data_IF_709651899426
#
_entry.id   IF_709651899426
#
_cell.length_a   1.000
_cell.length_b   1.000
_cell.length_c   1.000
_cell.angle_alpha   90.00
_cell.angle_beta   90.00
_cell.angle_gamma   90.00
#
_symmetry.space_group_name_H-M   'P 1'
#
loop_
_entity.id
_entity.type
_entity.pdbx_description
1 polymer ?
#
# COMPACT_ATOMS: atom_id res chain seq x y z
N UNK A 1 -24.01 40.95 -27.17
CA UNK A 1 -23.16 39.61 -26.39
C UNK A 1 -21.68 40.19 -25.36
N UNK A 2 -22.00 40.47 -24.07
CA UNK A 2 -21.22 40.62 -22.87
C UNK A 2 -20.26 39.66 -22.65
N UNK A 3 -18.99 39.37 -23.05
CA UNK A 3 -18.58 38.39 -23.01
C UNK A 3 -18.19 38.53 -21.73
N UNK A 4 -18.42 37.66 -20.22
CA UNK A 4 -17.67 37.98 -18.97
C UNK A 4 -16.48 37.36 -19.32
N UNK A 5 -15.30 38.53 -19.40
CA UNK A 5 -14.19 37.71 -19.11
C UNK A 5 -13.60 37.06 -17.80
N UNK A 6 -13.49 35.82 -17.61
CA UNK A 6 -13.42 34.77 -16.58
C UNK A 6 -11.73 35.91 -16.40
N UNK A 7 -11.94 36.23 -15.05
CA UNK A 7 -10.73 36.89 -14.63
C UNK A 7 -9.38 35.64 -14.16
N UNK A 8 -8.29 35.26 -14.90
CA UNK A 8 -7.84 34.73 -14.83
C UNK A 8 -6.90 34.44 -13.64
N UNK A 9 -7.68 33.35 -12.62
CA UNK A 9 -7.23 33.52 -11.57
C UNK A 9 -5.38 33.30 -11.34
N UNK A 10 -4.49 33.26 -9.89
CA UNK A 10 -3.56 32.80 -9.85
C UNK A 10 -3.52 31.38 -9.78
N UNK A 11 -2.58 30.70 -9.36
CA UNK A 11 -2.41 29.12 -9.46
C UNK A 11 -2.94 28.88 -8.25
N UNK A 12 -2.25 29.32 -6.92
CA UNK A 12 -2.94 29.32 -5.64
C UNK A 12 -4.74 29.20 -5.49
N UNK A 13 -5.16 30.24 -6.08
CA UNK A 13 -6.63 30.20 -6.12
C UNK A 13 -7.46 29.34 -7.00
N UNK A 14 -6.61 28.93 -8.06
CA UNK A 14 -7.42 28.29 -9.30
C UNK A 14 -7.25 26.22 -7.96
N UNK A 15 -5.96 26.67 -7.40
CA UNK A 15 -5.56 25.34 -7.07
C UNK A 15 -6.73 24.69 -5.93
N UNK A 16 -7.20 25.57 -5.27
CA UNK A 16 -8.26 25.39 -4.14
C UNK A 16 -9.24 24.89 -5.02
N UNK A 17 -10.29 25.74 -5.51
CA UNK A 17 -10.88 25.06 -6.66
C UNK A 17 -10.78 23.81 -6.90
N UNK A 18 -9.74 23.23 -7.74
CA UNK A 18 -9.41 21.77 -8.26
C UNK A 18 -9.59 20.79 -6.98
N UNK A 19 -9.03 21.39 -5.81
CA UNK A 19 -8.63 20.54 -5.13
C UNK A 19 -10.16 20.37 -4.36
N UNK A 20 -10.93 21.23 -4.26
CA UNK A 20 -12.31 21.06 -3.82
C UNK A 20 -12.95 19.87 -4.94
N UNK A 21 -12.98 20.10 -5.66
CA UNK A 21 -13.75 19.60 -6.93
C UNK A 21 -12.76 17.61 -6.66
N UNK A 22 -11.70 17.75 -6.04
CA UNK A 22 -11.12 16.03 -5.95
C UNK A 22 -11.33 15.81 -4.76
N UNK A 23 -11.66 16.64 -3.53
CA UNK A 23 -12.53 16.48 -1.98
C UNK A 23 -13.72 15.43 -2.52
N UNK A 24 -14.63 16.45 -3.78
CA UNK A 24 -15.61 15.64 -3.92
C UNK A 24 -16.05 14.52 -4.71
N UNK A 25 -15.17 14.04 -5.58
CA UNK A 25 -14.73 12.56 -6.67
C UNK A 25 -13.79 12.01 -6.06
N UNK A 26 -12.98 12.02 -5.27
CA UNK A 26 -12.06 10.88 -4.81
C UNK A 26 -12.18 11.27 -3.35
N UNK A 27 -11.53 9.62 -2.68
CA UNK A 27 -11.02 9.57 -1.28
C UNK A 27 -9.93 10.02 -0.72
N UNK A 28 -9.82 10.92 0.72
CA UNK A 28 -8.93 11.05 0.89
C UNK A 28 -7.61 10.38 0.32
N UNK A 29 -7.54 9.03 0.44
CA UNK A 29 -6.28 8.63 0.87
C UNK A 29 -5.83 8.72 -1.01
N UNK A 30 -6.44 9.28 -1.85
CA UNK A 30 -5.98 10.08 -3.08
C UNK A 30 -5.90 11.48 -3.30
N UNK A 31 -6.43 12.25 -3.16
CA UNK A 31 -6.24 13.71 -2.58
C UNK A 31 -5.51 14.59 -1.29
N UNK A 32 -5.10 13.94 -0.28
CA UNK A 32 -4.47 13.90 0.64
C UNK A 32 -3.07 14.05 0.35
N UNK A 33 -2.80 13.34 -0.34
CA UNK A 33 -0.89 13.31 -0.99
C UNK A 33 -0.80 14.24 -1.85
N UNK A 34 -1.59 14.47 -3.10
CA UNK A 34 -1.77 15.80 -4.29
C UNK A 34 -1.31 16.72 -3.33
N UNK A 35 -2.69 17.39 -2.32
CA UNK A 35 -2.42 18.19 -1.44
C UNK A 35 -0.87 18.54 -0.49
N UNK A 36 -0.89 17.69 -0.35
CA UNK A 36 1.22 17.98 0.54
C UNK A 36 1.88 18.02 -0.35
N UNK A 37 1.85 17.31 -1.75
CA UNK A 37 2.86 18.23 -2.91
C UNK A 37 2.95 19.00 -3.56
N UNK A 38 1.36 19.67 -3.52
CA UNK A 38 1.10 20.72 -3.66
C UNK A 38 1.82 21.70 -3.01
N UNK A 39 1.41 21.75 -2.03
CA UNK A 39 1.65 22.44 -0.37
C UNK A 39 3.27 22.59 -0.57
N UNK A 40 4.15 21.88 -0.68
CA UNK A 40 5.59 21.59 -0.39
C UNK A 40 6.40 21.85 -1.32
N UNK A 41 5.81 21.96 -2.91
CA UNK A 41 6.58 21.47 -4.30
C UNK A 41 6.09 22.77 -4.94
N UNK A 42 4.73 22.88 -4.87
CA UNK A 42 4.12 23.58 -5.98
C UNK A 42 3.90 24.83 -5.87
N UNK A 43 2.62 25.17 -4.55
CA UNK A 43 2.87 26.80 -4.58
C UNK A 43 3.54 27.30 -4.15
N UNK A 44 4.83 27.22 -3.44
CA UNK A 44 6.43 27.94 -2.89
C UNK A 44 6.74 28.35 -4.34
N UNK A 45 6.39 27.55 -5.32
CA UNK A 45 7.14 28.17 -6.76
C UNK A 45 6.33 29.06 -7.58
N UNK A 46 5.33 28.55 -8.03
CA UNK A 46 3.83 29.07 -9.54
C UNK A 46 2.86 29.59 -8.31
N UNK A 47 2.53 29.47 -7.19
CA UNK A 47 1.27 29.75 -6.73
C UNK A 47 0.72 31.16 -6.57
N UNK A 48 1.60 32.17 -7.22
CA UNK A 48 1.27 33.42 -7.56
C UNK A 48 1.63 33.65 -9.03
N UNK A 49 1.75 33.11 -9.38
CA UNK A 49 1.88 32.73 -10.96
C UNK A 49 0.20 33.08 -11.63
N UNK A 50 -0.38 33.73 -12.50
CA UNK A 50 -1.35 33.34 -13.26
C UNK A 50 -1.42 32.21 -14.33
N UNK A 51 -2.38 31.28 -13.89
CA UNK A 51 -2.62 30.00 -14.67
C UNK A 51 -2.16 29.80 -16.57
N UNK A 52 -2.25 31.47 -17.17
CA UNK A 52 -2.45 31.52 -18.41
C UNK A 52 -0.98 31.91 -18.64
N UNK A 53 0.20 32.16 -17.49
CA UNK A 53 0.97 32.23 -17.87
C UNK A 53 2.07 31.43 -17.44
N UNK A 54 1.71 30.12 -17.08
CA UNK A 54 2.61 29.22 -16.63
C UNK A 54 3.09 28.13 -18.48
N UNK A 55 4.32 27.93 -18.07
CA UNK A 55 5.44 27.01 -18.94
C UNK A 55 5.82 25.98 -18.58
N UNK A 56 6.35 25.37 -19.72
CA UNK A 56 6.96 23.99 -19.69
C UNK A 56 8.14 24.03 -18.40
N UNK A 57 9.04 25.49 -18.66
CA UNK A 57 9.80 25.27 -17.63
C UNK A 57 9.51 25.58 -16.31
N UNK A 58 8.51 25.93 -15.96
CA UNK A 58 7.71 26.79 -14.82
C UNK A 58 7.49 25.04 -14.01
N UNK A 59 7.12 24.10 -14.73
CA UNK A 59 6.59 22.86 -13.99
C UNK A 59 8.25 21.74 -14.12
N UNK A 60 8.96 21.85 -14.72
CA UNK A 60 9.99 21.27 -15.02
C UNK A 60 10.92 21.69 -13.85
N UNK A 61 11.04 23.13 -13.17
CA UNK A 61 11.82 24.01 -12.35
C UNK A 61 11.56 23.31 -11.18
N UNK A 62 10.01 22.53 -10.93
CA UNK A 62 9.44 21.90 -9.31
C UNK A 62 10.16 20.32 -9.51
N UNK A 63 9.86 20.08 -10.98
CA UNK A 63 10.41 18.67 -10.49
C UNK A 63 11.75 18.51 -9.91
N UNK A 64 12.78 19.31 -10.72
CA UNK A 64 14.33 19.65 -10.28
C UNK A 64 14.38 19.87 -9.31
N UNK A 65 13.89 20.93 -8.63
CA UNK A 65 13.71 20.99 -7.21
C UNK A 65 13.77 19.83 -6.25
N UNK A 66 12.43 19.15 -6.72
CA UNK A 66 12.24 18.27 -5.57
C UNK A 66 13.46 17.05 -6.00
N UNK A 67 13.71 16.94 -6.99
CA UNK A 67 14.69 16.03 -7.66
C UNK A 67 16.29 16.87 -6.79
N UNK A 68 16.80 17.57 -6.34
CA UNK A 68 17.72 18.04 -6.29
C UNK A 68 17.38 17.90 -4.24
N UNK A 69 16.15 17.72 -3.73
CA UNK A 69 15.69 17.58 -2.30
C UNK A 69 16.07 16.25 -2.35
N UNK A 70 16.40 15.18 -3.31
CA UNK A 70 16.77 14.10 -2.66
C UNK A 70 15.54 12.88 -2.92
N UNK A 71 14.05 13.93 -3.36
CA UNK A 71 12.95 12.82 -3.79
C UNK A 71 12.90 11.42 -4.60
N UNK A 72 12.43 10.62 -4.41
CA UNK A 72 12.40 9.56 -4.82
C UNK A 72 11.80 9.13 -6.85
N UNK A 73 12.65 8.75 -7.79
CA UNK A 73 11.85 8.75 -9.46
C UNK A 73 10.26 8.84 -9.16
N UNK A 74 9.85 7.64 -8.04
CA UNK A 74 8.07 7.20 -7.89
C UNK A 74 7.47 8.77 -7.64
N UNK A 75 7.85 9.88 -6.61
CA UNK A 75 7.34 11.05 -5.96
C UNK A 75 7.61 11.79 -6.95
N UNK A 76 8.67 12.16 -8.01
CA UNK A 76 8.45 13.27 -8.96
C UNK A 76 7.59 12.46 -10.60
N UNK A 77 7.57 11.33 -10.76
CA UNK A 77 6.40 11.24 -11.45
C UNK A 77 5.04 11.53 -10.86
N UNK A 78 4.53 11.11 -9.53
CA UNK A 78 3.59 11.41 -8.59
C UNK A 78 2.73 12.43 -8.99
N UNK A 79 4.32 13.90 -8.75
CA UNK A 79 4.38 15.45 -8.95
C UNK A 79 4.21 15.84 -10.23
N UNK A 80 4.56 15.46 -11.23
CA UNK A 80 4.38 15.46 -12.84
C UNK A 80 3.33 15.59 -13.28
N UNK A 81 2.55 13.86 -12.81
CA UNK A 81 1.43 13.88 -13.05
C UNK A 81 0.17 14.49 -12.23
N UNK A 82 0.20 15.27 -11.12
CA UNK A 82 -0.43 16.08 -10.58
C UNK A 82 -0.36 17.48 -11.22
N UNK A 83 0.58 18.12 -11.65
CA UNK A 83 1.22 19.01 -12.72
C UNK A 83 0.31 19.09 -13.83
N UNK A 84 0.30 17.54 -14.47
CA UNK A 84 -0.24 17.57 -15.73
C UNK A 84 -2.08 17.67 -15.38
N UNK A 85 -2.53 16.50 -14.55
CA UNK A 85 -3.69 17.08 -14.40
C UNK A 85 -4.27 18.36 -14.35
N UNK A 86 -3.59 19.05 -13.08
CA UNK A 86 -4.04 20.65 -12.97
C UNK A 86 -4.26 21.55 -13.95
N UNK A 87 -2.84 21.36 -15.04
CA UNK A 87 -3.32 21.85 -16.21
C UNK A 87 -4.39 21.22 -17.66
N UNK A 88 -4.86 20.23 -17.13
CA UNK A 88 -6.17 19.93 -17.90
C UNK A 88 -7.03 20.30 -17.61
N UNK A 89 -7.01 20.21 -15.93
CA UNK A 89 -8.15 21.08 -15.40
C UNK A 89 -8.56 22.32 -15.92
N UNK A 90 -7.41 23.48 -15.41
CA UNK A 90 -7.84 24.59 -16.26
C UNK A 90 -7.88 24.54 -17.83
N UNK A 91 -7.44 24.33 -18.58
CA UNK A 91 -7.89 24.10 -19.45
C UNK A 91 -8.85 23.94 -20.20
N UNK A 92 -9.74 22.40 -19.44
CA UNK A 92 -11.21 22.28 -19.48
C UNK A 92 -12.02 23.40 -18.43
N UNK A 93 -11.74 24.38 -17.75
CA UNK A 93 -12.49 24.89 -17.01
C UNK A 93 -12.41 26.34 -17.99
N UNK A 94 -11.52 26.05 -19.22
CA UNK A 94 -11.49 27.90 -20.06
C UNK A 94 -10.09 28.93 -19.43
N UNK A 95 -9.79 28.36 -18.34
CA UNK A 95 -8.56 29.10 -17.57
C UNK A 95 -7.04 29.66 -18.27
N UNK A 96 -7.24 28.51 -19.33
CA UNK A 96 -5.27 28.58 -20.28
C UNK A 96 -5.63 27.44 -21.14
N UNK A 97 -5.06 27.77 -22.34
CA UNK A 97 -4.70 26.89 -23.68
C UNK A 97 -3.79 25.76 -22.99
N UNK A 98 -2.99 26.03 -22.23
CA UNK A 98 -1.55 25.44 -22.39
C UNK A 98 -1.92 23.98 -21.45
N UNK A 99 -0.90 23.06 -21.95
CA UNK A 99 -0.86 21.66 -21.63
C UNK A 99 0.76 21.80 -21.94
N UNK A 100 1.20 20.86 -20.89
CA UNK A 100 2.88 20.85 -20.75
C UNK A 100 2.62 19.95 -21.66
N UNK A 101 4.08 19.99 -23.14
CA UNK A 101 4.12 18.78 -23.70
C UNK A 101 5.05 17.50 -23.20
N UNK A 102 5.70 18.10 -22.31
CA UNK A 102 7.03 17.20 -21.74
C UNK A 102 7.59 17.52 -20.27
N UNK A 103 7.21 16.80 -19.39
CA UNK A 103 7.68 17.06 -18.14
C UNK A 103 8.78 15.93 -17.42
N UNK A 104 9.96 16.28 -17.92
CA UNK A 104 11.38 15.32 -18.04
C UNK A 104 11.42 14.59 -16.20
N UNK A 105 11.53 13.28 -15.85
CA UNK A 105 11.71 12.89 -15.03
C UNK A 105 13.47 13.03 -15.01
N UNK A 106 14.74 13.62 -14.09
CA UNK A 106 15.77 13.54 -13.62
C UNK A 106 16.50 11.86 -13.78
N UNK A 107 17.07 11.58 -15.12
CA UNK A 107 17.42 10.22 -14.99
C UNK A 107 18.23 9.59 -13.95
N UNK A 108 19.23 10.27 -13.20
CA UNK A 108 19.45 10.17 -11.46
C UNK A 108 18.61 10.05 -10.85
N UNK A 109 17.36 10.52 -10.85
CA UNK A 109 16.02 10.14 -9.73
C UNK A 109 16.45 8.81 -8.85
N UNK A 110 16.26 8.90 -8.29
CA UNK A 110 16.60 7.45 -6.65
C UNK A 110 15.75 6.61 -7.25
N UNK A 111 15.71 5.42 -7.40
CA UNK A 111 15.14 4.33 -7.93
C UNK A 111 15.03 3.43 -6.29
N UNK A 112 13.76 3.79 -5.19
CA UNK A 112 13.19 3.04 -4.38
C UNK A 112 13.26 1.70 -4.64
N UNK A 113 14.45 0.57 -4.78
CA UNK A 113 13.67 -0.94 -4.56
C UNK A 113 12.61 -1.34 -3.28
N UNK A 114 11.77 -2.36 -4.13
CA UNK A 114 11.29 -2.87 -2.81
C UNK A 114 12.57 -4.00 -2.16
N UNK A 115 11.86 -4.33 -0.40
CA UNK A 115 12.99 -5.49 -0.20
C UNK A 115 11.85 -6.18 0.27
N UNK A 116 12.53 -7.56 0.82
CA UNK A 116 11.90 -8.70 0.87
C UNK A 116 12.69 -9.25 1.73
N UNK A 117 12.15 -10.28 3.40
CA UNK A 117 12.91 -10.78 4.05
C UNK A 117 13.42 -11.67 3.11
N UNK A 118 14.42 -11.87 3.42
CA UNK A 118 15.67 -13.40 3.15
C UNK A 118 15.53 -14.42 4.06
N UNK A 119 15.70 -16.22 3.67
CA UNK A 119 14.97 -17.03 4.15
C UNK A 119 15.83 -16.94 5.88
N UNK A 120 16.48 -16.67 5.77
CA UNK A 120 17.54 -16.30 7.26
C UNK A 120 16.76 -15.42 7.95
N UNK A 121 16.26 -14.48 7.67
CA UNK A 121 15.15 -13.15 8.31
C UNK A 121 14.14 -14.60 8.73
N UNK A 122 13.51 -14.86 7.90
CA UNK A 122 12.33 -16.17 7.92
C UNK A 122 12.38 -16.61 8.99
N UNK A 123 13.18 -17.53 8.90
CA UNK A 123 13.63 -18.66 9.85
C UNK A 123 13.49 -17.62 11.60
N UNK A 124 14.57 -16.58 11.66
CA UNK A 124 14.77 -15.94 12.25
C UNK A 124 13.13 -15.51 12.85
N UNK A 125 12.19 -15.01 12.17
CA UNK A 125 10.89 -14.50 12.62
C UNK A 125 10.16 -15.60 13.19
N UNK A 126 10.27 -16.70 12.73
CA UNK A 126 9.76 -18.05 12.92
C UNK A 126 10.20 -18.51 14.17
N UNK A 127 11.35 -18.33 14.77
CA UNK A 127 12.03 -18.88 16.23
C UNK A 127 12.25 -18.00 17.12
N UNK A 128 11.68 -16.92 17.32
CA UNK A 128 12.56 -15.85 18.25
C UNK A 128 10.82 -15.14 18.21
N UNK A 129 10.47 -15.20 19.25
CA UNK A 129 8.94 -15.00 19.98
C UNK A 129 9.56 -12.85 20.93
N UNK A 130 10.86 -13.17 20.76
CA UNK A 130 10.92 -11.81 22.29
C UNK A 130 11.31 -10.74 21.35
N UNK A 131 10.83 -9.42 21.65
CA UNK A 131 11.67 -8.06 21.72
C UNK A 131 12.11 -7.36 22.56
N UNK A 132 12.64 -5.96 22.42
CA UNK A 132 13.49 -5.73 23.23
C UNK A 132 12.28 -4.27 24.03
N UNK A 133 12.07 -4.33 24.74
CA UNK A 133 11.47 -3.00 25.78
C UNK A 133 11.77 -2.82 26.70
N UNK A 134 12.85 -1.35 26.74
CA UNK A 134 13.08 -0.47 27.89
C UNK A 134 14.31 -1.42 28.26
N UNK A 135 15.63 -2.08 27.28
CA UNK A 135 16.93 -2.63 27.31
C UNK A 135 16.24 -4.16 27.90
N UNK A 136 15.20 -4.83 27.73
CA UNK A 136 14.72 -5.96 28.62
C UNK A 136 14.39 -7.28 27.65
N UNK A 137 14.71 -8.02 27.52
CA UNK A 137 13.69 -9.24 26.82
C UNK A 137 12.64 -9.10 26.99
N UNK A 138 11.26 -9.05 26.07
CA UNK A 138 10.18 -9.57 26.45
C UNK A 138 9.71 -10.42 25.18
N UNK A 139 8.41 -11.02 25.74
CA UNK A 139 7.42 -11.78 24.30
C UNK A 139 7.07 -10.81 23.60
N UNK A 140 6.94 -10.78 22.26
CA UNK A 140 6.45 -9.64 21.35
C UNK A 140 5.12 -9.91 21.95
N UNK A 141 4.04 -8.93 21.80
CA UNK A 141 2.51 -9.38 22.00
C UNK A 141 2.04 -9.28 20.21
N UNK A 142 2.50 -9.08 19.41
CA UNK A 142 2.75 -8.75 17.99
C UNK A 142 3.32 -10.12 16.91
N UNK A 143 3.59 -10.82 17.61
CA UNK A 143 4.66 -12.12 16.90
C UNK A 143 3.97 -13.13 15.92
N UNK A 144 2.50 -12.82 16.44
CA UNK A 144 1.65 -13.78 15.77
C UNK A 144 1.45 -12.85 14.27
N UNK A 145 0.98 -11.69 14.94
CA UNK A 145 0.39 -10.68 13.65
C UNK A 145 1.73 -10.76 11.97
N UNK A 146 2.95 -10.50 13.06
CA UNK A 146 3.74 -10.73 11.56
C UNK A 146 4.08 -11.72 11.20
N UNK A 147 4.05 -12.80 11.66
CA UNK A 147 4.28 -14.34 11.02
C UNK A 147 2.93 -14.24 10.38
N UNK A 148 2.13 -14.33 10.54
CA UNK A 148 0.61 -14.00 9.69
C UNK A 148 0.14 -13.58 8.40
N UNK A 149 1.09 -12.10 8.96
CA UNK A 149 1.14 -11.43 7.38
C UNK A 149 2.25 -11.61 6.68
N UNK A 150 2.98 -12.42 6.51
CA UNK A 150 3.99 -12.99 5.94
C UNK A 150 3.25 -14.12 4.99
N UNK A 151 2.62 -15.13 6.12
CA UNK A 151 2.15 -16.48 5.60
C UNK A 151 0.94 -16.30 4.03
N UNK A 152 0.45 -15.14 4.74
CA UNK A 152 -0.90 -14.83 4.13
C UNK A 152 -1.21 -13.57 2.81
N UNK A 153 -0.14 -12.99 3.10
CA UNK A 153 0.23 -11.47 2.41
C UNK A 153 -0.71 -10.37 2.54
N UNK A 154 -1.44 -10.83 3.28
CA UNK A 154 -2.94 -9.32 3.91
C UNK A 154 -2.12 -8.18 3.57
N UNK A 155 -2.75 -7.30 3.28
CA UNK A 155 -2.57 -5.76 3.47
C UNK A 155 -2.63 -5.38 5.44
N UNK A 156 -1.65 -4.39 5.51
CA UNK A 156 -1.47 -4.66 7.12
C UNK A 156 -3.03 -3.67 7.68
N UNK A 157 -4.11 -2.67 6.62
CA UNK A 157 -5.52 -2.85 6.81
C UNK A 157 -6.35 -3.64 6.82
N UNK A 158 -5.82 -5.02 5.95
CA UNK A 158 -6.83 -6.08 6.48
C UNK A 158 -6.67 -6.85 7.15
N UNK A 159 -4.84 -6.71 7.88
CA UNK A 159 -4.79 -7.27 8.83
C UNK A 159 -5.39 -6.84 10.30
N UNK A 160 -5.44 -5.51 10.74
CA UNK A 160 -5.99 -4.36 11.40
C UNK A 160 -7.36 -5.25 12.01
N UNK A 161 -7.94 -5.10 10.21
CA UNK A 161 -9.56 -5.34 10.30
C UNK A 161 -10.05 -6.34 10.67
N UNK A 162 -9.35 -7.84 10.77
CA UNK A 162 -9.67 -8.99 10.66
C UNK A 162 -10.00 -9.29 12.26
N UNK A 163 -11.53 -9.96 11.90
CA UNK A 163 -12.08 -10.81 13.00
C UNK A 163 -12.17 -12.16 13.06
N UNK A 164 -12.25 -12.61 14.39
CA UNK A 164 -12.48 -14.00 14.64
C UNK A 164 -13.59 -14.56 13.72
N UNK A 165 -14.67 -13.89 13.54
CA UNK A 165 -16.23 -14.45 12.55
C UNK A 165 -15.68 -14.32 11.46
N UNK A 166 -14.78 -13.66 10.90
CA UNK A 166 -14.14 -14.03 9.25
C UNK A 166 -13.20 -15.41 9.02
N UNK A 167 -13.26 -16.30 10.04
CA UNK A 167 -12.74 -17.52 9.78
C UNK A 167 -13.45 -18.60 10.33
N UNK A 168 -13.68 -19.25 9.37
CA UNK A 168 -14.47 -20.79 9.61
C UNK A 168 -14.10 -21.82 8.76
N UNK A 169 -13.89 -22.70 9.22
CA UNK A 169 -13.41 -23.78 9.01
C UNK A 169 -12.17 -23.93 7.97
N UNK A 170 -10.88 -23.14 8.72
CA UNK A 170 -10.08 -22.56 7.95
C UNK A 170 -9.77 -21.82 6.80
N UNK A 171 -10.87 -21.21 6.25
CA UNK A 171 -10.91 -20.25 5.25
C UNK A 171 -11.69 -18.41 6.32
N UNK A 172 -10.68 -17.83 5.34
CA UNK A 172 -10.44 -16.84 5.83
C UNK A 172 -11.21 -15.82 4.85
N UNK A 173 -12.66 -14.44 5.12
CA UNK A 173 -13.34 -14.58 4.50
C UNK A 173 -13.13 -13.07 4.59
N UNK A 174 -12.27 -11.64 4.12
CA UNK A 174 -11.59 -10.37 4.08
C UNK A 174 -13.15 -9.42 3.64
N UNK A 175 -13.58 -9.08 4.49
CA UNK A 175 -14.60 -7.78 3.68
C UNK A 175 -14.26 -6.16 4.09
N UNK A 176 -13.06 -6.46 5.08
CA UNK A 176 -12.97 -5.29 5.49
C UNK A 176 -11.32 -4.81 5.63
N UNK A 177 -11.37 -3.55 5.96
CA UNK A 177 -9.32 -2.86 6.15
C UNK A 177 -9.63 -1.60 7.00
N UNK A 178 -9.03 -1.36 7.96
CA UNK A 178 -9.20 -0.49 8.54
C UNK A 178 -8.23 0.56 8.21
N UNK A 179 -8.50 2.04 7.69
CA UNK A 179 -7.03 2.30 7.27
C UNK A 179 -5.82 3.36 8.10
N UNK A 180 -5.20 4.19 7.92
CA UNK A 180 -4.16 4.51 8.56
C UNK A 180 -5.05 5.62 9.29
N UNK A 181 -6.40 5.92 9.24
CA UNK A 181 -6.54 7.05 10.04
C UNK A 181 -7.69 6.00 11.30
N UNK A 182 -7.42 4.55 11.10
CA UNK A 182 -8.16 4.04 12.01
C UNK A 182 -9.97 3.78 11.72
N UNK A 183 -10.17 4.38 10.45
CA UNK A 183 -11.31 4.02 9.74
C UNK A 183 -11.82 2.99 9.00
N UNK A 184 -12.81 1.94 9.54
CA UNK A 184 -13.64 0.97 8.75
C UNK A 184 -13.63 1.12 7.55
N UNK A 185 -13.21 0.45 6.18
CA UNK A 185 -13.46 0.32 4.95
C UNK A 185 -13.79 -0.82 4.14
N UNK A 186 -13.81 -1.13 2.95
CA UNK A 186 -14.30 -2.54 2.41
C UNK A 186 -13.07 -2.72 1.74
N UNK A 187 -12.16 -2.25 2.19
CA UNK A 187 -11.07 -1.67 1.15
C UNK A 187 -10.39 -1.00 0.33
N UNK A 188 -9.32 -1.23 -0.60
CA UNK A 188 -8.77 -0.10 -1.83
C UNK A 188 -9.42 -0.80 -2.98
N UNK A 189 -10.23 -1.36 -2.78
CA UNK A 189 -10.63 -1.99 -4.63
C UNK A 189 -11.52 -2.70 -4.44
N UNK A 190 -12.99 -3.39 -5.74
CA UNK A 190 -13.56 -4.28 -5.37
C UNK A 190 -13.10 -6.22 -4.79
N UNK A 191 -12.21 -6.49 -5.85
CA UNK A 191 -10.76 -7.34 -5.15
C UNK A 191 -10.77 -7.50 -3.79
N UNK A 192 -10.30 -6.55 -2.98
CA UNK A 192 -9.93 -6.80 -1.48
C UNK A 192 -11.03 -7.42 -0.46
N UNK A 193 -12.38 -7.64 -0.99
CA UNK A 193 -13.48 -9.09 -0.64
C UNK A 193 -13.24 -10.28 -1.39
N UNK A 194 -12.36 -10.64 -0.65
CA UNK A 194 -11.94 -12.25 -0.90
C UNK A 194 -12.16 -13.25 0.17
N UNK A 195 -11.97 -14.55 -0.41
CA UNK A 195 -12.16 -15.85 0.17
C UNK A 195 -11.35 -16.46 0.15
N UNK A 196 -10.03 -17.24 1.35
CA UNK A 196 -9.00 -18.21 0.95
C UNK A 196 -9.26 -18.93 1.66
N UNK A 197 -8.34 -20.34 1.21
CA UNK A 197 -7.81 -21.18 2.41
C UNK A 197 -6.80 -21.27 3.01
N UNK A 198 -6.65 -21.31 4.37
CA UNK A 198 -5.32 -21.17 4.59
C UNK A 198 -4.50 -22.32 5.03
N UNK A 199 -3.18 -22.27 4.70
CA UNK A 199 -2.12 -23.36 4.75
C UNK A 199 -2.13 -23.69 5.94
N UNK A 200 -1.79 -24.78 6.30
CA UNK A 200 -1.49 -25.55 7.83
C UNK A 200 -0.53 -24.41 8.60
N UNK A 201 0.67 -23.90 8.48
CA UNK A 201 1.76 -23.43 8.88
C UNK A 201 0.80 -22.19 9.47
N UNK A 202 -0.05 -21.42 8.63
CA UNK A 202 -1.10 -20.12 9.34
C UNK A 202 -1.76 -20.20 9.64
N UNK A 203 -2.64 -21.81 9.79
CA UNK A 203 -3.69 -22.25 10.54
C UNK A 203 -2.83 -22.46 12.12
N UNK A 204 -1.85 -23.19 12.44
CA UNK A 204 -0.73 -23.27 13.44
C UNK A 204 -0.77 -21.74 14.38
N UNK A 205 -0.43 -20.55 13.29
CA UNK A 205 -0.03 -19.24 13.77
C UNK A 205 -1.14 -18.90 14.45
N UNK A 206 -2.65 -18.61 13.82
CA UNK A 206 -3.96 -18.45 14.39
C UNK A 206 -4.28 -19.29 15.45
N UNK A 207 -4.04 -20.61 15.61
CA UNK A 207 -4.60 -21.19 17.16
C UNK A 207 -3.24 -20.70 17.91
N UNK A 208 -2.63 -20.63 17.92
CA UNK A 208 -1.43 -19.99 19.17
C UNK A 208 -1.99 -18.56 19.45
N UNK A 209 -2.07 -17.70 18.41
CA UNK A 209 -3.00 -16.00 18.31
C UNK A 209 -4.71 -16.35 19.72
N UNK A 210 -5.22 -17.64 18.66
CA UNK A 210 -6.44 -17.71 19.95
C UNK A 210 -6.35 -17.97 21.04
N UNK A 211 -5.39 -18.73 21.83
CA UNK A 211 -4.99 -18.77 23.28
C UNK A 211 -5.20 -17.46 23.40
N UNK A 212 -4.40 -16.65 22.93
CA UNK A 212 -4.41 -14.99 23.30
C UNK A 212 -5.54 -14.16 23.49
N UNK A 213 -5.93 -13.96 22.24
CA UNK A 213 -7.39 -13.02 21.84
C UNK A 213 -8.54 -14.15 21.58
N UNK A 214 -8.85 -14.78 21.94
CA UNK A 214 -9.82 -15.85 21.47
C UNK A 214 -11.19 -15.16 21.77
N UNK A 215 -11.08 -14.34 23.32
CA UNK A 215 -12.27 -13.85 23.77
C UNK A 215 -12.14 -12.64 23.46
N UNK A 216 -11.66 -12.12 22.42
CA UNK A 216 -11.91 -10.53 21.79
C UNK A 216 -12.56 -10.81 20.22
N UNK A 217 -12.96 -9.98 20.03
CA UNK A 217 -13.08 -9.27 18.64
C UNK A 217 -12.83 -9.44 17.60
N UNK A 218 -11.33 -9.10 17.35
CA UNK A 218 -10.25 -8.66 17.27
C UNK A 218 -9.15 -10.17 16.94
N UNK A 219 -9.03 -10.35 15.60
CA UNK A 219 -7.66 -11.25 15.98
C UNK A 219 -6.79 -11.39 16.40
N UNK A 220 -5.96 -10.14 15.88
CA UNK A 220 -4.73 -9.06 16.78
C UNK A 220 -4.50 -8.40 17.31
N UNK A 221 -5.80 -7.56 17.86
CA UNK A 221 -5.66 -6.52 18.52
C UNK A 221 -5.07 -5.52 18.41
N UNK A 222 -4.74 -5.34 17.06
CA UNK A 222 -3.46 -4.00 16.86
C UNK A 222 -4.40 -2.71 16.96
N UNK A 223 -3.54 -2.02 17.36
CA UNK A 223 -4.07 -0.90 17.72
C UNK A 223 -4.28 0.53 16.56
N UNK A 224 -3.41 0.72 15.52
CA UNK A 224 -3.09 1.20 14.83
C UNK A 224 -2.09 0.97 13.74
N UNK A 225 -1.79 0.77 12.56
CA UNK A 225 -1.49 0.61 11.71
C UNK A 225 0.33 1.16 11.90
N UNK A 226 0.10 2.71 12.43
CA UNK A 226 1.49 3.21 12.87
C UNK A 226 2.69 2.63 13.98
N UNK A 227 1.17 2.09 14.87
CA UNK A 227 2.46 1.43 16.44
C UNK A 227 2.14 0.09 16.21
N UNK A 228 1.92 -0.59 15.03
CA UNK A 228 2.02 -2.10 14.49
C UNK A 228 3.60 -1.56 13.69
N UNK A 229 3.79 -0.87 13.02
CA UNK A 229 4.87 -0.77 11.76
C UNK A 229 6.10 -0.34 12.89
N UNK A 230 5.58 0.64 14.02
CA UNK A 230 6.92 0.73 14.96
C UNK A 230 7.25 -0.52 16.09
N UNK A 231 6.46 -1.06 15.99
CA UNK A 231 6.45 -2.30 17.14
C UNK A 231 7.07 -3.70 16.27
N UNK A 232 7.41 -3.43 14.74
CA UNK A 232 7.61 -4.27 13.76
C UNK A 232 9.41 -3.78 13.83
N UNK A 233 9.52 -2.54 13.93
CA UNK A 233 10.66 -2.11 13.71
C UNK A 233 11.82 -2.41 14.74
N UNK A 234 10.71 -2.30 16.29
CA UNK A 234 11.78 -2.55 17.29
C UNK A 234 11.99 -4.68 17.18
N UNK A 235 11.30 -5.19 17.07
CA UNK A 235 11.78 -6.37 16.74
C UNK A 235 12.55 -6.98 15.75
N UNK A 236 12.66 -6.35 14.41
CA UNK A 236 13.37 -6.17 13.17
C UNK A 236 15.09 -5.89 13.85
N UNK A 237 14.79 -4.60 14.57
CA UNK A 237 16.29 -4.33 15.27
C UNK A 237 16.55 -5.07 16.40
N UNK A 238 15.83 -5.62 17.48
CA UNK A 238 16.14 -6.59 18.49
C UNK A 238 16.30 -7.57 17.99
N UNK A 239 16.33 -8.38 16.92
CA UNK A 239 17.13 -9.72 16.17
C UNK A 239 17.56 -9.93 15.50
N UNK A 240 18.11 -8.56 14.57
CA UNK A 240 18.68 -8.70 13.73
C UNK A 240 18.77 -8.67 12.03
N UNK A 241 17.10 -8.57 11.87
CA UNK A 241 16.23 -8.55 10.69
C UNK A 241 16.30 -7.36 10.05
N UNK A 242 16.58 -7.47 8.53
CA UNK A 242 16.37 -6.50 7.46
C UNK A 242 14.96 -5.79 8.02
N UNK A 243 15.09 -4.21 7.70
CA UNK A 243 13.70 -3.26 8.69
C UNK A 243 13.39 -3.19 7.42
N UNK A 244 11.82 -3.97 6.82
CA UNK A 244 11.39 -4.10 5.30
C UNK A 244 9.99 -3.43 6.16
N UNK A 245 9.02 -2.91 5.46
CA UNK A 245 8.38 -2.79 5.87
C UNK A 245 7.22 -2.92 5.84
N UNK A 246 5.80 -3.26 6.64
CA UNK A 246 4.29 -3.71 6.59
C UNK A 246 4.50 -4.20 5.31
N UNK A 247 3.88 -3.58 4.16
CA UNK A 247 3.55 -4.06 2.75
C UNK A 247 4.35 -4.73 1.97
N UNK A 248 6.05 -4.79 2.56
CA UNK A 248 7.18 -5.42 2.29
C UNK A 248 7.50 -7.09 3.03
N UNK A 249 6.13 -7.01 4.19
CA UNK A 249 6.05 -8.61 4.52
C UNK A 249 5.03 -9.15 3.21
N UNK A 250 4.23 -8.73 2.72
CA UNK A 250 3.50 -8.79 1.82
C UNK A 250 3.87 -9.13 0.37
N UNK A 251 5.35 -8.53 -0.01
CA UNK A 251 5.87 -8.42 -1.13
C UNK A 251 6.88 -9.73 -0.98
N UNK A 252 7.10 -10.11 0.14
CA UNK A 252 7.91 -11.58 1.38
C UNK A 252 7.08 -12.86 0.94
N UNK A 253 5.41 -12.64 0.99
CA UNK A 253 4.93 -13.64 0.89
C UNK A 253 4.66 -13.78 -0.85
N UNK A 254 5.08 -13.05 -1.61
CA UNK A 254 4.80 -12.93 -3.19
C UNK A 254 6.17 -13.89 -3.46
N UNK A 255 6.93 -13.28 -3.23
CA UNK A 255 8.70 -14.12 -3.12
C UNK A 255 8.85 -15.14 -2.82
N UNK A 256 8.33 -15.69 -1.70
CA UNK A 256 7.86 -17.22 -1.26
C UNK A 256 7.42 -17.80 -2.53
N UNK A 257 6.00 -17.56 -2.54
CA UNK A 257 4.99 -18.90 -3.50
C UNK A 257 5.40 -17.95 -4.84
N UNK A 258 6.18 -17.18 -5.57
CA UNK A 258 6.67 -17.03 -6.91
C UNK A 258 6.42 -18.55 -8.09
N UNK A 259 6.62 -19.39 -7.45
CA UNK A 259 7.02 -20.66 -8.33
C UNK A 259 5.30 -20.84 -8.69
N UNK A 260 4.35 -20.85 -7.63
CA UNK A 260 2.87 -20.86 -7.99
C UNK A 260 2.39 -19.94 -9.49
N UNK A 261 1.42 -20.80 -9.90
CA UNK A 261 0.47 -19.83 -11.25
C UNK A 261 0.20 -19.10 -10.80
N UNK A 262 0.74 -17.67 -11.54
CA UNK A 262 0.02 -16.29 -10.90
C UNK A 262 -1.56 -16.01 -10.91
N UNK A 263 -2.33 -17.07 -11.71
CA UNK A 263 -3.33 -17.07 -11.54
C UNK A 263 -4.00 -17.70 -9.95
N UNK A 264 -3.26 -18.28 -9.42
CA UNK A 264 -3.49 -19.04 -7.81
C UNK A 264 -3.32 -17.91 -7.00
N UNK A 265 -2.08 -16.85 -7.47
CA UNK A 265 -1.10 -15.48 -6.59
C UNK A 265 -1.99 -14.61 -6.25
N UNK A 266 -2.37 -14.25 -7.61
CA UNK A 266 -3.39 -12.83 -7.68
C UNK A 266 -4.80 -13.05 -6.91
N UNK A 267 -5.65 -14.23 -7.09
CA UNK A 267 -6.61 -13.66 -5.72
C UNK A 267 -6.62 -13.78 -4.23
N UNK A 268 -5.15 -14.48 -4.42
CA UNK A 268 -4.55 -14.28 -2.51
C UNK A 268 -4.31 -13.19 -1.97
N UNK A 269 -3.84 -12.43 -2.93
CA UNK A 269 -3.67 -11.29 -2.84
C UNK A 269 -4.24 -10.24 -3.25
N UNK A 270 -5.76 -10.16 -3.94
CA UNK A 270 -6.70 -9.26 -4.21
C UNK A 270 -5.69 -8.21 -5.16
N UNK A 271 -4.87 -8.87 -6.47
CA UNK A 271 -4.28 -7.99 -7.03
C UNK A 271 -5.84 -7.94 -8.51
N UNK A 272 -6.31 -7.12 -9.43
CA UNK A 272 -6.96 -7.10 -10.22
C UNK A 272 -6.21 -8.20 -11.07
N UNK A 273 -7.33 -8.94 -11.56
CA UNK A 273 -7.05 -9.99 -13.17
C UNK A 273 -7.08 -8.99 -14.20
N UNK A 274 -5.95 -8.05 -14.75
CA UNK A 274 -6.14 -7.55 -15.53
C UNK A 274 -5.94 -8.52 -16.85
N UNK A 275 -6.63 -8.18 -17.87
CA UNK A 275 -7.75 -8.99 -18.89
C UNK A 275 -6.36 -9.57 -19.44
N UNK A 276 -5.73 -10.82 -19.10
CA UNK A 276 -5.29 -11.76 -19.67
C UNK A 276 -5.99 -12.41 -19.71
N UNK A 277 -5.81 -13.51 -21.42
CA UNK A 277 -6.28 -14.35 -21.59
C UNK A 277 -7.04 -15.68 -20.93
N UNK A 278 -6.10 -15.67 -19.92
CA UNK A 278 -6.45 -16.72 -18.78
C UNK A 278 -7.02 -16.18 -17.44
N UNK A 279 -7.55 -14.78 -16.99
CA UNK A 279 -8.17 -14.67 -16.04
C UNK A 279 -9.47 -14.81 -16.22
N UNK A 280 -9.92 -14.75 -18.04
CA UNK A 280 -11.29 -14.92 -18.30
C UNK A 280 -12.04 -15.98 -18.69
N UNK A 281 -11.11 -17.42 -18.65
CA UNK A 281 -11.36 -18.36 -18.74
C UNK A 281 -11.41 -19.69 -17.98
N UNK A 282 -10.51 -18.65 -16.56
CA UNK A 282 -9.87 -20.02 -15.38
C UNK A 282 -11.07 -19.84 -14.71
N UNK A 283 -12.38 -21.06 -14.87
CA UNK A 283 -13.36 -21.20 -14.13
C UNK A 283 -12.35 -21.61 -12.50
N UNK A 284 -12.82 -21.01 -11.41
CA UNK A 284 -12.31 -21.88 -10.17
C UNK A 284 -12.75 -23.37 -9.82
N UNK A 285 -12.50 -24.31 -10.06
CA UNK A 285 -12.95 -25.91 -9.70
C UNK A 285 -12.67 -26.20 -8.49
N UNK A 286 -13.50 -27.15 -7.96
CA UNK A 286 -14.06 -27.34 -6.54
C UNK A 286 -12.49 -27.83 -6.22
N UNK A 287 -12.03 -27.89 -4.88
CA UNK A 287 -10.69 -28.00 -4.09
C UNK A 287 -9.58 -27.31 -4.87
N UNK A 288 -9.58 -26.16 -5.66
CA UNK A 288 -8.50 -25.38 -6.08
C UNK A 288 -7.92 -24.74 -5.12
N UNK A 289 -8.98 -24.10 -4.53
CA UNK A 289 -8.19 -23.12 -2.78
C UNK A 289 -7.41 -24.14 -2.02
N UNK A 290 -8.36 -25.27 -1.61
CA UNK A 290 -7.25 -26.38 -0.98
C UNK A 290 -6.14 -26.88 -1.60
N UNK A 291 -6.02 -27.13 -2.83
CA UNK A 291 -4.93 -27.37 -3.43
C UNK A 291 -3.44 -26.21 -3.55
N UNK A 292 -3.98 -25.06 -3.39
CA UNK A 292 -2.95 -23.37 -3.46
C UNK A 292 -2.68 -23.28 -1.75
N UNK A 293 -3.47 -23.31 -0.80
CA UNK A 293 -3.49 -23.86 0.35
C UNK A 293 -2.14 -24.56 0.64
N UNK A 294 -1.95 -25.77 0.28
CA UNK A 294 -1.14 -26.85 0.25
C UNK A 294 0.09 -26.34 -0.40
N UNK A 295 -0.21 -25.96 -1.54
CA UNK A 295 1.73 -25.45 -2.37
C UNK A 295 1.86 -24.54 -1.40
N UNK A 296 1.02 -23.55 -0.84
CA UNK A 296 1.45 -22.26 -0.39
C UNK A 296 2.48 -22.82 0.88
N UNK A 297 1.84 -23.84 1.84
CA UNK A 297 2.46 -24.33 3.12
C UNK A 297 3.59 -25.23 2.42
N UNK A 298 3.71 -26.39 1.65
CA UNK A 298 4.75 -26.73 1.00
C UNK A 298 6.44 -25.63 0.37
N UNK A 299 5.78 -24.70 0.21
CA UNK A 299 6.54 -22.97 -0.27
C UNK A 299 7.87 -22.64 1.37
N UNK A 300 6.35 -22.69 2.29
CA UNK A 300 6.92 -22.16 3.41
C UNK A 300 7.82 -23.15 4.12
N UNK A 301 7.07 -24.57 4.61
CA UNK A 301 7.76 -25.38 5.17
C UNK A 301 9.35 -25.68 4.67
N UNK A 302 9.47 -25.85 3.33
CA UNK A 302 10.47 -25.86 2.44
C UNK A 302 11.76 -25.01 3.15
N UNK A 303 11.29 -23.11 2.96
CA UNK A 303 11.97 -22.28 3.82
C UNK A 303 12.45 -22.69 4.76
N UNK A 304 11.48 -22.82 5.83
CA UNK A 304 11.60 -22.75 7.30
C UNK A 304 12.75 -24.09 7.47
N UNK A 305 12.66 -25.22 7.33
CA UNK A 305 12.82 -26.19 7.48
C UNK A 305 14.32 -27.08 6.94
N UNK A 306 14.08 -26.53 5.42
CA UNK A 306 15.54 -26.86 4.83
C UNK A 306 16.42 -26.32 4.77
#
# INVERSE_FOLDING_TARGET
>A
EEGIGVKVGRVEDVYKLWLEGLQQTTSAGNWEPIESRWRVWVLPIIGKKRVNALTDADLQAIVNKAHAAGRSRKTLQLLAGDLRAFCKYCRKAKLSTFLPEDIQIPAGARLKGKKVLQPDDLVKLFSIDTTLYRGKRVHDDYIHAYRFEVLTGLRPGELLGLRWADIKGGTVNLSRAINVKGVETRGKNENAVRSFVLSDVARAVLEAQRAVTGQCESVFCLETERRYYKRWKVFCAANGLEPVSLYELRHTFVSVVKTLPEGEIKPLVGHSQDMDTFGQYSHVLTGDAENTARAVNAAFVKLLHG
#
